data_IF_413557973782
#
_entry.id   IF_413557973782
#
_cell.length_a   1.000
_cell.length_b   1.000
_cell.length_c   1.000
_cell.angle_alpha   90.00
_cell.angle_beta   90.00
_cell.angle_gamma   90.00
#
_symmetry.space_group_name_H-M   'P 1'
#
loop_
_entity.id
_entity.type
_entity.pdbx_description
1 polymer ?
#
# COMPACT_ATOMS: atom_id res chain seq x y z
N UNK A 1 6.38 -1.64 -24.36
CA UNK A 1 4.59 -1.63 -24.20
C UNK A 1 3.82 -2.17 -22.97
N UNK A 2 4.16 -3.22 -22.76
CA UNK A 2 3.48 -4.42 -21.48
C UNK A 2 3.83 -3.56 -20.57
N UNK A 3 5.40 -2.78 -19.95
CA UNK A 3 5.33 -2.71 -18.74
C UNK A 3 5.13 -1.15 -18.67
N UNK A 4 4.45 -0.20 -19.54
CA UNK A 4 3.28 0.66 -19.30
C UNK A 4 2.02 0.45 -18.95
N UNK A 5 1.76 -0.59 -19.33
CA UNK A 5 0.26 -1.40 -19.03
C UNK A 5 -0.22 -1.57 -17.91
N UNK A 6 1.20 -2.56 -17.74
CA UNK A 6 1.17 -3.45 -16.47
C UNK A 6 1.40 -1.94 -14.83
N UNK A 7 1.66 -1.36 -15.35
CA UNK A 7 2.21 0.09 -14.26
C UNK A 7 0.79 1.03 -14.18
N UNK A 8 0.28 1.26 -15.28
CA UNK A 8 -1.20 1.51 -15.30
C UNK A 8 -2.21 1.12 -14.79
N UNK A 9 -2.29 0.10 -15.20
CA UNK A 9 -3.26 -0.89 -14.45
C UNK A 9 -3.07 -1.46 -12.87
N UNK A 10 -1.72 -1.56 -12.44
CA UNK A 10 -1.38 -1.74 -10.75
C UNK A 10 -1.46 -0.10 -10.29
N UNK A 11 -1.19 0.43 -10.40
CA UNK A 11 -1.43 1.73 -10.04
C UNK A 11 -3.14 2.02 -9.70
N UNK A 12 -3.65 1.77 -10.69
CA UNK A 12 -5.40 2.37 -10.75
C UNK A 12 -5.43 1.40 -10.30
N UNK A 13 -5.23 -0.08 -10.14
CA UNK A 13 -6.16 -1.18 -9.31
C UNK A 13 -5.54 -0.69 -7.27
N UNK A 14 -4.42 -0.71 -7.15
CA UNK A 14 -3.73 -0.60 -6.08
C UNK A 14 -4.34 0.29 -5.30
N UNK A 15 -4.79 1.72 -6.21
CA UNK A 15 -5.31 2.57 -5.58
C UNK A 15 -6.61 2.52 -5.37
N UNK A 16 -7.43 2.45 -6.58
CA UNK A 16 -9.02 1.43 -5.73
C UNK A 16 -9.12 0.70 -4.57
N UNK A 17 -8.07 -0.29 -4.96
CA UNK A 17 -8.66 -0.96 -3.55
C UNK A 17 -8.06 -0.51 -2.18
N UNK A 18 -7.24 0.19 -2.67
CA UNK A 18 -6.62 1.33 -1.12
C UNK A 18 -8.09 1.73 -0.55
N UNK A 19 -8.61 2.51 -1.67
CA UNK A 19 -9.58 3.53 -1.25
C UNK A 19 -11.15 2.30 -0.70
N UNK A 20 -11.44 0.86 -1.55
CA UNK A 20 -11.93 0.75 -1.21
C UNK A 20 -11.47 0.13 0.47
N UNK A 21 -10.14 -0.16 0.68
CA UNK A 21 -10.11 -0.79 1.65
C UNK A 21 -10.61 0.52 3.17
N UNK A 22 -9.88 1.55 2.75
CA UNK A 22 -9.84 2.54 3.74
C UNK A 22 -11.87 2.77 3.80
N UNK A 23 -12.28 2.95 2.73
CA UNK A 23 -13.95 2.79 3.15
C UNK A 23 -14.43 2.00 3.51
N UNK A 24 -14.31 0.51 3.59
CA UNK A 24 -15.21 -0.11 4.30
C UNK A 24 -14.09 -0.11 5.98
N UNK A 25 -13.31 0.32 6.00
CA UNK A 25 -12.94 0.23 7.29
C UNK A 25 -13.80 1.56 8.14
N UNK A 26 -13.63 3.02 7.37
CA UNK A 26 -14.65 3.96 7.89
C UNK A 26 -15.97 3.90 7.96
N UNK A 27 -16.78 2.91 7.32
CA UNK A 27 -17.71 2.64 7.32
C UNK A 27 -18.28 1.73 8.42
N UNK A 28 -17.61 1.38 9.04
CA UNK A 28 -17.37 -0.14 10.44
C UNK A 28 -16.10 -0.15 11.31
N UNK A 29 -15.64 1.60 11.95
CA UNK A 29 -14.79 1.48 12.61
C UNK A 29 -14.54 0.65 13.99
N UNK A 30 -15.71 0.15 14.68
CA UNK A 30 -15.44 -0.86 15.85
C UNK A 30 -15.36 -2.39 15.43
N UNK A 31 -15.84 -3.06 14.03
CA UNK A 31 -15.40 -3.50 13.89
C UNK A 31 -13.98 -4.21 13.15
N UNK A 32 -13.55 -2.53 12.42
CA UNK A 32 -12.07 -2.82 12.00
C UNK A 32 -11.26 -2.68 13.74
N UNK A 33 -11.79 -2.43 15.03
CA UNK A 33 -10.87 -2.20 15.61
C UNK A 33 -10.82 -3.85 16.73
N UNK A 34 -11.94 -4.33 16.62
CA UNK A 34 -11.62 -5.47 16.45
C UNK A 34 -10.64 -6.59 15.69
N UNK A 35 -10.97 -6.31 14.63
CA UNK A 35 -10.04 -7.20 13.99
C UNK A 35 -8.61 -6.69 13.90
N UNK A 36 -8.24 -5.32 14.50
CA UNK A 36 -6.92 -5.04 15.00
C UNK A 36 -6.37 -5.68 16.42
N UNK A 37 -7.48 -5.83 17.50
CA UNK A 37 -7.22 -6.26 18.59
C UNK A 37 -7.07 -8.04 18.48
N UNK A 38 -8.00 -8.53 17.53
CA UNK A 38 -7.72 -9.82 17.40
C UNK A 38 -6.38 -10.36 17.06
N UNK A 39 -5.26 -9.28 16.43
CA UNK A 39 -4.09 -9.75 16.25
C UNK A 39 -3.39 -9.98 17.34
N UNK A 40 -3.71 -9.90 18.71
CA UNK A 40 -3.08 -9.85 19.82
C UNK A 40 -1.36 -9.08 20.18
N UNK A 41 -1.36 -8.32 19.44
CA UNK A 41 0.30 -8.18 19.08
C UNK A 41 0.71 -6.19 19.92
N UNK A 42 -0.94 -5.51 19.66
CA UNK A 42 -1.20 -4.76 20.30
C UNK A 42 -1.37 -4.48 21.86
N UNK A 43 -0.96 -3.50 22.56
CA UNK A 43 -1.89 -3.14 24.24
C UNK A 43 -3.26 -2.23 23.28
N UNK A 44 -4.43 -2.36 24.35
CA UNK A 44 -5.82 -1.72 24.04
C UNK A 44 -6.01 -0.49 23.54
N UNK A 45 -5.26 0.76 24.21
CA UNK A 45 -4.68 1.98 24.07
C UNK A 45 -3.71 2.36 22.41
N UNK A 46 -3.25 1.47 22.04
CA UNK A 46 -3.04 1.58 20.69
C UNK A 46 -3.96 1.15 19.29
N UNK A 47 -4.66 -0.06 19.63
CA UNK A 47 -5.38 -0.66 19.10
C UNK A 47 -6.42 0.38 18.40
N UNK A 48 -6.72 1.12 19.42
CA UNK A 48 -7.95 2.33 19.27
C UNK A 48 -7.31 3.23 18.19
N UNK A 49 -6.15 3.62 18.05
CA UNK A 49 -5.23 5.03 17.23
C UNK A 49 -5.14 3.94 16.27
N UNK A 50 -4.67 3.03 16.16
CA UNK A 50 -4.26 2.50 14.79
C UNK A 50 -5.70 2.25 13.94
N UNK A 51 -6.78 2.10 14.29
CA UNK A 51 -8.30 1.78 14.17
C UNK A 51 -8.53 2.91 13.45
N UNK A 52 -8.22 4.13 14.40
CA UNK A 52 -8.47 5.52 13.55
C UNK A 52 -8.18 6.23 12.75
N UNK A 53 -6.74 5.81 12.85
CA UNK A 53 -5.52 6.73 11.71
C UNK A 53 -4.96 5.49 10.46
N UNK A 54 -5.10 4.40 10.82
CA UNK A 54 -4.92 3.42 9.57
C UNK A 54 -6.16 3.47 8.32
N UNK A 55 -7.24 3.43 8.70
CA UNK A 55 -8.35 3.89 6.84
C UNK A 55 -8.36 5.22 6.65
N UNK A 56 -7.48 6.09 7.85
CA UNK A 56 -7.40 7.76 6.74
C UNK A 56 -6.23 7.40 5.77
N UNK A 57 -5.24 7.04 6.83
CA UNK A 57 -3.95 6.48 5.98
C UNK A 57 -4.00 5.76 4.68
N UNK A 58 -4.98 4.77 4.38
CA UNK A 58 -4.87 4.21 3.42
C UNK A 58 -5.96 4.81 2.27
N UNK A 59 -7.16 5.68 2.81
CA UNK A 59 -7.78 6.69 2.10
C UNK A 59 -6.68 7.66 1.06
N UNK A 60 -6.04 8.85 1.76
CA UNK A 60 -4.97 9.75 1.32
C UNK A 60 -3.64 8.95 0.72
N UNK A 61 -3.00 7.24 0.56
CA UNK A 61 -2.76 7.06 -0.21
C UNK A 61 -2.85 6.31 -1.51
N UNK A 62 -4.39 5.93 -1.48
CA UNK A 62 -5.15 5.46 -2.60
C UNK A 62 -5.01 6.54 -3.38
N UNK A 63 -5.72 7.71 -2.40
CA UNK A 63 -5.83 9.13 -3.51
C UNK A 63 -4.43 9.55 -4.15
N UNK A 64 -3.49 9.93 -3.40
CA UNK A 64 -2.25 10.24 -3.90
C UNK A 64 -1.66 9.08 -4.66
N UNK A 65 -1.72 7.82 -4.78
CA UNK A 65 -1.31 7.45 -6.17
C UNK A 65 -1.93 6.88 -7.09
N UNK A 66 -3.36 7.41 -6.58
CA UNK A 66 -4.13 7.81 -8.16
C UNK A 66 -3.93 8.88 -8.88
N UNK A 67 -3.79 9.95 -8.15
CA UNK A 67 -3.39 11.03 -8.51
C UNK A 67 -1.77 11.35 -9.03
N UNK A 68 -1.30 10.70 -9.02
CA UNK A 68 0.33 10.19 -9.56
C UNK A 68 1.25 10.80 -9.29
N UNK A 69 0.95 12.00 -8.41
CA UNK A 69 1.97 13.11 -8.06
C UNK A 69 3.08 12.27 -7.18
N UNK A 70 4.33 12.91 -7.31
CA UNK A 70 5.67 12.01 -6.95
C UNK A 70 5.20 10.63 -6.72
N UNK A 71 5.15 9.90 -8.08
CA UNK A 71 4.56 8.63 -7.91
C UNK A 71 5.46 7.30 -6.97
N UNK A 72 6.98 7.80 -7.16
CA UNK A 72 8.05 6.89 -6.38
C UNK A 72 7.78 6.95 -4.94
N UNK A 73 7.46 8.10 -4.25
CA UNK A 73 7.39 8.25 -2.80
C UNK A 73 5.56 7.28 -2.39
N UNK A 74 5.02 7.65 -3.16
CA UNK A 74 3.15 7.17 -2.78
C UNK A 74 3.48 5.94 -3.19
N UNK A 75 4.28 5.44 -3.96
CA UNK A 75 4.12 3.69 -4.06
C UNK A 75 4.98 3.22 -3.12
N UNK A 76 6.55 3.72 -2.77
CA UNK A 76 7.30 3.30 -1.87
C UNK A 76 6.22 3.24 -0.32
N UNK A 77 5.66 4.44 0.02
CA UNK A 77 4.97 4.36 1.58
C UNK A 77 3.63 2.94 1.12
N UNK A 78 3.19 2.41 -0.10
CA UNK A 78 1.83 1.70 -0.19
C UNK A 78 2.58 0.24 -0.10
N UNK A 79 3.85 0.31 -0.61
CA UNK A 79 4.88 -1.00 -0.21
C UNK A 79 5.28 -1.48 0.96
N UNK A 80 5.42 -0.11 2.05
CA UNK A 80 6.00 -0.58 3.15
C UNK A 80 4.94 -0.81 4.01
N UNK A 81 3.32 -0.06 3.84
CA UNK A 81 2.18 -0.52 4.44
C UNK A 81 2.09 -2.14 4.19
N UNK A 82 1.71 -2.75 2.95
CA UNK A 82 1.20 -3.82 3.00
C UNK A 82 2.56 -4.72 3.48
N UNK A 83 3.76 -4.12 3.08
CA UNK A 83 4.81 -5.43 3.97
C UNK A 83 4.31 -5.68 5.02
N UNK A 84 4.45 -4.26 6.06
CA UNK A 84 3.90 -4.25 7.13
C UNK A 84 2.68 -5.29 7.56
N UNK A 85 1.86 -5.27 6.97
CA UNK A 85 0.20 -6.46 7.29
C UNK A 85 0.68 -7.63 6.58
N UNK A 86 1.34 -7.23 5.59
CA UNK A 86 2.14 -9.07 5.55
C UNK A 86 2.89 -9.98 6.68
N UNK A 87 3.54 -9.13 7.13
CA UNK A 87 4.45 -9.63 8.30
C UNK A 87 3.30 -9.77 9.66
N UNK A 88 2.98 -8.57 10.02
CA UNK A 88 2.12 -8.82 11.15
C UNK A 88 1.15 -10.21 10.95
N UNK A 89 0.21 -10.20 9.36
CA UNK A 89 -0.41 -11.74 9.29
C UNK A 89 -0.22 -12.90 9.01
N UNK A 90 1.46 -12.75 8.71
CA UNK A 90 1.63 -13.64 8.60
C UNK A 90 2.63 -14.69 10.17
N UNK A 91 3.32 -13.50 11.09
CA UNK A 91 3.36 -13.39 12.49
C UNK A 91 2.09 -14.06 13.35
N UNK A 92 1.19 -13.83 13.09
CA UNK A 92 -0.43 -14.14 13.38
C UNK A 92 -0.38 -15.44 13.49
N UNK A 93 -0.65 -16.00 11.75
CA UNK A 93 -1.08 -16.94 11.29
C UNK A 93 0.01 -18.29 12.11
N UNK A 94 1.23 -18.13 11.74
CA UNK A 94 2.57 -18.62 12.77
C UNK A 94 2.21 -19.36 13.83
N UNK A 95 1.71 -18.14 14.87
CA UNK A 95 1.22 -18.29 16.05
C UNK A 95 -0.28 -19.17 16.69
N UNK A 96 -1.25 -19.36 14.92
CA UNK A 96 -2.26 -20.39 15.24
C UNK A 96 -2.88 -19.14 15.46
N UNK A 97 -3.05 -17.90 15.75
CA UNK A 97 -4.38 -17.46 16.13
C UNK A 97 -5.06 -16.90 15.38
N UNK A 98 -6.24 -16.94 15.58
CA UNK A 98 -7.50 -17.22 14.46
C UNK A 98 -8.12 -15.59 14.83
N UNK A 99 -7.62 -14.43 13.57
CA UNK A 99 -7.74 -12.96 13.41
C UNK A 99 -8.25 -13.02 11.95
N UNK A 100 -9.19 -12.13 11.69
CA UNK A 100 -9.55 -11.11 10.52
C UNK A 100 -8.57 -10.44 9.81
N UNK A 101 -8.17 -10.74 9.35
CA UNK A 101 -7.21 -10.32 7.93
C UNK A 101 -7.75 -8.80 7.68
N UNK A 102 -8.69 -8.30 7.88
CA UNK A 102 -8.88 -6.89 8.08
C UNK A 102 -8.38 -6.03 7.17
N UNK A 103 -7.99 -6.31 6.34
CA UNK A 103 -7.29 -5.88 4.89
C UNK A 103 -8.23 -4.86 3.34
N UNK A 104 -9.42 -6.03 3.28
CA UNK A 104 -10.10 -5.44 2.26
C UNK A 104 -11.45 -5.64 2.69
N UNK A 105 -12.03 -6.34 3.60
CA UNK A 105 -13.16 -6.60 4.63
C UNK A 105 -13.39 -7.16 5.68
N UNK A 106 -14.28 -7.07 6.23
CA UNK A 106 -14.78 -7.48 7.76
C UNK A 106 -14.59 -9.01 7.81
N UNK A 107 -14.48 -10.05 8.71
CA UNK A 107 -14.97 -11.08 8.34
C UNK A 107 -14.08 -11.74 7.89
N UNK A 108 -12.85 -11.21 6.82
CA UNK A 108 -12.05 -12.31 6.28
C UNK A 108 -10.99 -13.24 6.95
N UNK A 109 -11.14 -14.51 6.94
CA UNK A 109 -10.28 -15.19 8.37
C UNK A 109 -8.61 -14.75 7.99
N UNK A 110 -7.72 -14.85 8.54
CA UNK A 110 -6.58 -14.96 8.09
C UNK A 110 -6.28 -16.68 7.44
N UNK A 111 -6.01 -16.88 6.02
CA UNK A 111 -5.44 -18.36 5.93
C UNK A 111 -4.14 -17.83 5.02
N UNK A 112 -4.09 -19.28 4.25
CA UNK A 112 -3.00 -19.06 3.13
C UNK A 112 -3.37 -18.82 2.23
N UNK A 113 -4.76 -18.45 1.84
CA UNK A 113 -5.20 -17.70 0.37
C UNK A 113 -5.13 -16.41 0.71
N UNK A 114 -5.76 -15.74 1.62
CA UNK A 114 -5.46 -13.93 2.19
C UNK A 114 -4.06 -14.07 2.38
N UNK A 115 -2.94 -14.92 2.77
CA UNK A 115 -1.59 -14.28 2.63
C UNK A 115 -1.16 -13.85 1.45
N UNK A 116 -1.16 -15.15 0.38
CA UNK A 116 -0.79 -15.38 -0.23
C UNK A 116 -1.43 -14.33 -1.89
N UNK A 117 -2.84 -14.04 -1.43
CA UNK A 117 -3.22 -12.68 -2.30
C UNK A 117 -2.70 -11.32 -2.14
N UNK A 118 -2.09 -11.11 -0.41
CA UNK A 118 -1.79 -9.55 -0.21
C UNK A 118 -0.52 -9.47 -0.24
N UNK A 119 0.73 -10.89 -0.34
CA UNK A 119 1.69 -10.97 -0.68
C UNK A 119 1.77 -10.55 -2.24
N UNK A 120 0.92 -11.13 -2.90
CA UNK A 120 1.06 -10.45 -4.35
C UNK A 120 0.95 -9.06 -4.90
N UNK A 121 -0.13 -8.68 -3.93
CA UNK A 121 -0.37 -7.00 -3.81
C UNK A 121 1.07 -5.99 -3.15
N UNK A 122 1.89 -7.10 -2.48
CA UNK A 122 2.75 -5.79 -2.03
C UNK A 122 3.90 -6.13 -3.28
N UNK A 123 4.31 -7.22 -3.58
CA UNK A 123 5.09 -7.59 -4.91
C UNK A 123 4.94 -6.26 -6.04
N UNK A 124 3.43 -6.28 -6.32
CA UNK A 124 3.06 -5.35 -7.61
C UNK A 124 3.66 -4.23 -7.20
N UNK A 125 3.64 -3.86 -5.45
CA UNK A 125 3.66 -2.19 -5.09
C UNK A 125 5.02 -2.15 -5.06
N UNK A 126 5.92 -3.34 -4.47
CA UNK A 126 7.14 -2.68 -4.30
C UNK A 126 7.50 -2.46 -6.22
N UNK A 127 7.53 -3.83 -7.14
CA UNK A 127 7.62 -3.22 -8.70
C UNK A 127 7.31 -2.10 -8.98
N UNK A 128 5.96 -1.43 -9.02
CA UNK A 128 5.78 -0.06 -8.70
C UNK A 128 6.34 1.17 -8.30
N UNK A 129 7.25 0.83 -7.22
CA UNK A 129 7.92 1.73 -6.73
C UNK A 129 9.56 1.46 -7.14
N UNK A 130 9.82 0.48 -7.87
CA UNK A 130 11.35 0.37 -8.13
C UNK A 130 11.01 0.48 -9.65
N UNK A 131 9.76 0.64 -10.48
CA UNK A 131 9.45 1.45 -11.65
C UNK A 131 9.81 2.89 -11.68
N UNK A 132 8.82 3.45 -10.51
CA UNK A 132 8.93 4.85 -10.42
C UNK A 132 10.47 5.53 -10.17
N UNK A 133 10.80 4.69 -9.50
CA UNK A 133 12.47 5.03 -8.99
C UNK A 133 13.29 5.07 -10.23
N UNK A 134 13.06 4.34 -11.04
CA UNK A 134 13.85 3.98 -12.25
C UNK A 134 13.63 4.84 -13.37
N UNK A 135 12.52 5.35 -13.68
CA UNK A 135 11.95 6.19 -14.21
C UNK A 135 12.63 7.53 -14.04
N UNK A 136 12.88 8.32 -12.82
CA UNK A 136 13.04 9.70 -12.48
C UNK A 136 14.72 9.45 -12.83
N UNK A 137 15.34 8.58 -11.90
CA UNK A 137 16.74 8.51 -12.02
C UNK A 137 17.43 8.60 -14.16
N UNK A 138 16.42 8.07 -14.96
CA UNK A 138 16.61 8.19 -16.42
C UNK A 138 16.69 9.27 -16.62
N UNK A 139 15.50 9.94 -16.58
CA UNK A 139 14.95 11.35 -16.85
C UNK A 139 15.71 12.51 -16.68
N UNK A 140 16.25 12.54 -15.12
CA UNK A 140 17.26 13.40 -14.96
C UNK A 140 18.46 13.38 -15.54
N UNK A 141 19.08 12.08 -16.74
CA UNK A 141 20.22 12.23 -17.38
C UNK A 141 20.16 12.59 -18.59
N UNK A 142 19.08 13.11 -19.25
CA UNK A 142 18.76 13.61 -20.57
C UNK A 142 18.79 15.00 -20.33
N UNK A 143 19.22 16.24 -19.28
CA UNK A 143 19.24 17.52 -20.08
C UNK A 143 20.29 17.93 -20.79
N UNK A 144 19.92 18.50 -21.99
CA UNK A 144 20.62 18.96 -22.75
C UNK A 144 21.62 20.25 -22.08
N UNK A 145 22.91 19.39 -23.08
CA UNK A 145 24.08 20.76 -22.79
C UNK A 145 23.11 21.93 -23.02
N UNK A 146 23.40 22.99 -22.25
CA UNK A 146 23.15 24.43 -22.81
C UNK A 146 23.47 25.45 -23.87
N UNK A 147 22.88 25.63 -24.76
CA UNK A 147 23.59 26.67 -25.76
C UNK A 147 24.83 27.57 -25.27
N UNK A 148 26.30 26.96 -25.60
CA UNK A 148 27.45 28.19 -25.57
C UNK A 148 26.96 29.47 -26.35
N UNK A 149 26.45 30.53 -24.94
CA UNK A 149 26.51 32.09 -25.76
C UNK A 149 27.83 32.22 -26.32
N UNK A 150 28.22 32.27 -27.80
CA UNK A 150 28.71 33.09 -28.27
C UNK A 150 28.73 34.09 -28.28
N UNK A 151 29.86 34.98 -27.31
CA UNK A 151 30.29 35.95 -27.21
C UNK A 151 31.23 36.32 -28.36
N UNK A 152 30.39 36.75 -29.25
CA UNK A 152 31.35 38.04 -30.23
C UNK A 152 31.48 39.53 -30.06
#
# INVERSE_FOLDING_TARGET
MIWRVVHWVGRLGLGALFLYAGYTKLRSPFLFEMAVDGYQLLPAGTVIVVARVLPWLEVVLGLWLLAGWKLRYSATFMASLLGFFVVVMGVTYARGIEADCGCFGLGEPITPVTLTRDSLLFALAVFLAIYAWRREATGSTAAPPLPERSVS
#
